data_IF_162343489405
#
_entry.id   IF_162343489405
#
_cell.length_a   1.000
_cell.length_b   1.000
_cell.length_c   1.000
_cell.angle_alpha   90.00
_cell.angle_beta   90.00
_cell.angle_gamma   90.00
#
_symmetry.space_group_name_H-M   'P 1'
#
loop_
_entity.id
_entity.type
_entity.pdbx_description
1 polymer ?
#
# COMPACT_ATOMS: atom_id res chain seq x y z
N UNK A 1 4.59 47.19 -7.06
CA UNK A 1 5.01 46.18 -7.24
C UNK A 1 4.64 44.78 -6.01
N UNK A 2 3.66 44.49 -6.34
CA UNK A 2 3.27 43.20 -5.12
C UNK A 2 4.31 42.13 -4.74
N UNK A 3 4.60 41.66 -3.98
CA UNK A 3 5.46 40.51 -3.42
C UNK A 3 4.85 39.71 -3.02
N UNK A 4 5.34 38.65 -3.30
CA UNK A 4 4.87 37.27 -3.35
C UNK A 4 5.15 37.19 -1.91
N UNK A 5 3.94 36.73 -0.99
CA UNK A 5 4.80 36.43 -0.02
C UNK A 5 4.31 34.59 0.86
N UNK A 6 3.95 34.23 -0.08
CA UNK A 6 4.36 32.61 -0.04
C UNK A 6 5.41 32.66 -0.36
N UNK A 7 5.93 31.16 0.41
CA UNK A 7 7.40 30.79 0.32
C UNK A 7 7.00 29.84 -1.19
N UNK A 8 8.24 29.78 -1.84
CA UNK A 8 8.11 28.96 -3.08
C UNK A 8 8.36 27.59 -2.71
N UNK A 9 7.73 26.94 -3.68
CA UNK A 9 7.28 25.44 -2.97
C UNK A 9 9.11 24.68 -4.36
N UNK A 10 9.63 23.74 -3.75
CA UNK A 10 10.53 23.23 -4.29
C UNK A 10 10.02 21.95 -4.52
N UNK A 11 9.35 21.31 -5.69
CA UNK A 11 8.99 20.06 -6.25
C UNK A 11 9.63 19.04 -5.97
N UNK A 12 11.04 19.05 -6.26
CA UNK A 12 12.26 17.88 -6.15
C UNK A 12 12.57 17.74 -4.66
N UNK A 13 12.64 18.69 -3.72
CA UNK A 13 13.54 18.77 -2.49
C UNK A 13 12.79 18.70 -1.53
N UNK A 14 11.37 19.47 -1.46
CA UNK A 14 10.73 19.38 -0.35
C UNK A 14 9.03 18.33 -0.91
N UNK A 15 9.15 17.35 -1.82
CA UNK A 15 8.44 16.46 -2.16
C UNK A 15 8.32 15.04 -2.14
N UNK A 16 7.77 14.09 -2.44
CA UNK A 16 7.65 12.95 -2.85
C UNK A 16 6.89 12.56 -4.00
N UNK A 17 6.91 11.69 -4.83
CA UNK A 17 5.74 11.02 -5.14
C UNK A 17 4.52 10.48 -4.83
N UNK A 18 3.40 10.55 -4.67
CA UNK A 18 2.77 9.63 -4.84
C UNK A 18 1.74 9.56 -5.67
N UNK A 19 1.36 7.91 -5.85
CA UNK A 19 0.40 7.79 -7.40
C UNK A 19 -0.78 8.26 -6.82
N UNK A 20 -1.43 8.70 -7.98
CA UNK A 20 -2.49 9.78 -8.05
C UNK A 20 -3.82 8.49 -7.76
N UNK A 21 -3.44 7.27 -8.10
CA UNK A 21 -4.46 6.30 -8.45
C UNK A 21 -4.70 5.59 -6.55
N UNK A 22 -4.13 5.78 -6.22
CA UNK A 22 -4.19 5.63 -4.65
C UNK A 22 -6.02 5.58 -4.09
N UNK A 23 -5.70 6.37 -4.51
CA UNK A 23 -7.30 7.34 -4.09
C UNK A 23 -8.48 6.37 -4.58
N UNK A 24 -8.37 5.97 -5.87
CA UNK A 24 -9.33 4.81 -6.38
C UNK A 24 -9.19 3.17 -6.20
N UNK A 25 -8.18 2.76 -5.71
CA UNK A 25 -8.51 1.49 -4.80
C UNK A 25 -9.19 1.36 -3.86
N UNK A 26 -9.95 2.11 -2.96
CA UNK A 26 -10.68 1.87 -1.63
C UNK A 26 -10.42 2.00 -0.29
N UNK A 27 -8.67 2.38 -0.36
CA UNK A 27 -7.66 1.87 0.83
C UNK A 27 -8.61 3.19 1.93
N UNK A 28 -8.17 2.46 3.13
CA UNK A 28 -8.51 2.97 4.46
C UNK A 28 -7.55 4.29 4.83
N UNK A 29 -8.04 5.29 5.23
CA UNK A 29 -6.88 6.22 5.49
C UNK A 29 -5.80 5.99 6.18
N UNK A 30 -5.61 5.10 7.00
CA UNK A 30 -4.65 4.85 7.35
C UNK A 30 -3.59 4.03 6.93
N UNK A 31 -4.41 2.68 5.50
CA UNK A 31 -3.59 2.12 4.54
C UNK A 31 -3.16 3.40 3.86
N UNK A 32 -3.50 4.20 3.18
CA UNK A 32 -2.86 5.00 2.49
C UNK A 32 -1.85 5.98 3.27
N UNK A 33 -1.88 6.25 4.67
CA UNK A 33 -1.02 7.24 4.91
C UNK A 33 -0.08 6.28 5.28
N UNK A 34 0.39 4.86 5.63
CA UNK A 34 1.20 4.09 5.60
C UNK A 34 1.89 3.62 4.37
N UNK A 35 1.41 3.91 3.11
CA UNK A 35 1.79 3.20 1.82
C UNK A 35 2.76 5.07 1.47
N UNK A 36 2.43 5.93 1.78
CA UNK A 36 2.53 6.97 1.86
C UNK A 36 3.98 7.35 2.78
N UNK A 37 3.85 7.22 3.61
CA UNK A 37 5.10 6.96 4.37
C UNK A 37 6.54 5.35 3.96
N UNK A 38 5.73 4.67 3.44
CA UNK A 38 6.61 3.84 3.19
C UNK A 38 7.36 4.36 1.57
N UNK A 39 6.39 5.12 0.94
CA UNK A 39 6.88 5.74 -0.65
C UNK A 39 8.29 6.79 -0.17
N UNK A 40 8.00 7.59 0.69
CA UNK A 40 8.91 8.30 1.70
C UNK A 40 9.90 7.78 2.26
N UNK A 41 10.16 6.25 2.63
CA UNK A 41 11.39 5.86 3.36
C UNK A 41 12.20 5.51 2.14
N UNK A 42 11.62 4.90 1.17
CA UNK A 42 11.91 4.10 0.10
C UNK A 42 13.25 4.28 -0.55
N UNK A 43 14.28 3.37 -1.00
CA UNK A 43 15.48 4.03 -1.79
C UNK A 43 15.27 4.10 -3.18
N UNK A 44 15.27 5.64 -3.99
CA UNK A 44 14.64 5.41 -5.44
C UNK A 44 15.28 4.88 -6.23
N UNK A 45 16.19 4.03 -5.98
CA UNK A 45 16.81 2.95 -6.71
C UNK A 45 16.55 1.36 -6.76
N UNK A 46 15.82 1.03 -5.69
CA UNK A 46 15.80 0.13 -5.43
C UNK A 46 13.94 -0.54 -4.91
N UNK A 47 13.74 0.83 -4.69
CA UNK A 47 12.00 0.97 -4.09
C UNK A 47 11.78 -0.39 -2.94
N UNK A 48 12.94 -0.16 -2.18
CA UNK A 48 13.10 -0.64 -0.89
C UNK A 48 13.41 0.17 0.38
N UNK A 49 12.77 -0.55 1.39
CA UNK A 49 12.97 -0.09 2.89
C UNK A 49 12.71 -0.35 4.16
N UNK A 50 13.08 -0.07 5.33
CA UNK A 50 13.64 -1.19 6.20
C UNK A 50 12.86 -0.13 7.56
N UNK A 51 11.71 0.75 7.65
CA UNK A 51 11.22 0.71 8.98
C UNK A 51 10.91 -0.26 9.76
N UNK A 52 10.73 -0.17 10.99
CA UNK A 52 9.94 -0.71 11.85
C UNK A 52 8.99 -0.35 12.18
N UNK A 53 7.78 -1.48 12.37
CA UNK A 53 6.89 -1.31 12.32
C UNK A 53 6.22 -0.35 13.60
N UNK A 54 6.90 0.36 14.98
CA UNK A 54 7.52 1.27 15.54
C UNK A 54 7.71 2.32 15.01
N UNK A 55 8.46 2.83 13.78
CA UNK A 55 8.86 3.93 13.89
C UNK A 55 7.65 4.33 12.66
N UNK A 56 7.35 3.47 11.67
CA UNK A 56 6.13 4.13 11.03
C UNK A 56 4.64 4.17 12.20
N UNK A 57 4.40 3.32 13.07
CA UNK A 57 3.37 3.73 13.83
C UNK A 57 3.77 5.39 14.61
N UNK A 58 5.14 5.22 14.57
CA UNK A 58 5.10 6.54 15.44
C UNK A 58 4.91 8.31 13.88
N UNK A 59 5.24 7.63 13.04
CA UNK A 59 4.97 8.67 11.75
C UNK A 59 4.00 9.00 11.24
N UNK A 60 3.13 8.08 11.67
CA UNK A 60 1.08 7.56 11.31
C UNK A 60 0.30 7.87 11.88
N UNK A 61 0.65 7.61 13.51
CA UNK A 61 0.10 7.69 14.97
C UNK A 61 -1.00 6.73 15.05
N UNK A 62 -0.13 5.03 14.53
CA UNK A 62 -0.82 4.01 14.83
C UNK A 62 -0.04 3.19 15.97
N UNK A 63 -0.48 2.13 16.44
CA UNK A 63 0.35 1.06 17.46
C UNK A 63 0.90 0.05 16.50
N UNK A 64 1.91 -0.30 17.04
CA UNK A 64 2.73 -1.83 15.71
C UNK A 64 1.75 -2.59 15.79
N UNK A 65 0.77 -3.16 16.52
CA UNK A 65 0.23 -4.11 15.99
C UNK A 65 -1.19 -3.75 15.10
N UNK A 66 -1.50 -2.40 14.63
CA UNK A 66 -2.50 -1.63 13.67
C UNK A 66 -1.51 -1.57 12.71
N UNK A 67 -0.75 -1.11 12.76
CA UNK A 67 0.64 -1.25 11.64
C UNK A 67 0.47 -2.76 11.05
N UNK A 68 1.12 -3.34 12.26
CA UNK A 68 0.77 -4.69 11.46
C UNK A 68 -0.32 -5.41 10.48
N UNK A 69 -1.62 -5.22 11.16
CA UNK A 69 -2.66 -5.21 10.27
C UNK A 69 -2.48 -4.78 9.08
N UNK A 70 -2.18 -3.83 8.53
CA UNK A 70 -2.45 -2.80 7.51
C UNK A 70 -1.42 -3.21 6.56
N UNK A 71 -0.18 -3.58 6.52
CA UNK A 71 0.92 -4.33 6.20
C UNK A 71 0.32 -5.12 5.26
N UNK A 72 -0.27 -6.20 5.87
CA UNK A 72 -0.87 -8.17 5.58
C UNK A 72 -1.72 -7.12 4.37
N UNK A 73 -2.76 -6.45 4.77
CA UNK A 73 -3.95 -5.60 3.96
C UNK A 73 -3.32 -4.68 2.36
N UNK A 74 -2.46 -4.08 2.89
CA UNK A 74 -1.73 -3.38 1.62
C UNK A 74 -0.80 -4.76 0.80
N UNK A 75 -0.01 -5.62 1.12
CA UNK A 75 0.28 -7.29 1.09
C UNK A 75 -0.82 -7.70 -0.33
N UNK A 76 -1.95 -7.53 0.22
CA UNK A 76 -3.25 -8.43 0.17
C UNK A 76 -3.30 -7.68 -1.31
N UNK A 77 -3.50 -6.47 -1.62
CA UNK A 77 -3.92 -5.16 -2.66
C UNK A 77 -2.77 -5.47 -3.77
N UNK A 78 -1.41 -6.10 -3.53
CA UNK A 78 -0.36 -6.29 -4.50
C UNK A 78 0.20 -5.12 -4.61
N UNK A 79 0.52 -3.88 -3.25
CA UNK A 79 0.78 -2.71 -3.21
C UNK A 79 2.30 -2.61 -3.21
N UNK A 80 2.16 -3.74 -1.74
CA UNK A 80 3.63 -4.12 -1.17
C UNK A 80 3.97 -5.53 -1.48
N UNK A 81 5.33 -6.10 -0.60
CA UNK A 81 6.13 -7.38 -0.76
C UNK A 81 6.77 -7.07 0.80
N UNK A 82 6.56 -7.62 1.53
CA UNK A 82 7.47 -8.04 2.70
C UNK A 82 8.28 -9.03 2.72
N UNK A 83 9.79 -8.55 3.11
CA UNK A 83 10.52 -10.03 3.16
C UNK A 83 11.29 -9.79 4.45
N UNK A 84 11.62 -11.25 5.11
CA UNK A 84 12.02 -11.38 6.51
C UNK A 84 13.69 -10.62 5.83
N UNK A 85 14.43 -10.00 7.57
CA UNK A 85 15.84 -9.63 7.29
C UNK A 85 16.72 -10.24 8.33
N UNK A 86 18.18 -10.67 8.06
CA UNK A 86 18.73 -11.35 9.19
C UNK A 86 20.01 -10.32 9.74
N UNK A 87 20.13 -9.86 11.05
CA UNK A 87 21.57 -9.03 10.98
C UNK A 87 21.94 -10.39 12.27
N UNK A 88 23.02 -9.75 12.03
CA UNK A 88 24.50 -10.56 13.00
C UNK A 88 24.71 -9.82 13.86
N UNK A 89 25.09 -10.11 14.99
CA UNK A 89 24.84 -9.50 16.21
C UNK A 89 26.62 -9.81 16.48
N UNK A 90 27.35 -9.25 17.46
CA UNK A 90 28.61 -8.89 17.27
C UNK A 90 29.27 -9.98 18.10
N UNK A 91 28.06 -10.64 18.67
CA UNK A 91 28.86 -12.34 19.20
C UNK A 91 28.67 -12.90 18.03
N UNK A 92 28.29 -12.96 16.78
CA UNK A 92 28.30 -13.99 15.90
C UNK A 92 26.96 -14.39 15.57
N UNK A 93 25.68 -13.97 16.76
CA UNK A 93 24.12 -14.81 17.10
C UNK A 93 23.50 -13.97 16.00
N UNK A 94 22.94 -15.01 14.72
CA UNK A 94 21.85 -14.39 13.88
C UNK A 94 20.40 -13.66 14.62
N UNK A 95 20.03 -12.83 14.24
CA UNK A 95 18.87 -12.31 14.77
C UNK A 95 17.80 -11.71 13.67
N UNK A 96 16.56 -11.80 13.70
CA UNK A 96 15.90 -11.43 13.06
C UNK A 96 15.44 -9.36 12.85
N UNK A 97 16.35 -9.13 11.92
CA UNK A 97 16.22 -7.95 11.67
C UNK A 97 14.10 -7.15 11.27
N UNK A 98 14.49 -5.64 11.16
CA UNK A 98 13.10 -5.61 10.26
C UNK A 98 12.68 -5.65 9.25
N UNK A 99 11.66 -5.83 9.00
CA UNK A 99 11.41 -6.25 7.76
C UNK A 99 12.22 -5.71 6.38
N UNK A 100 12.04 -5.95 5.16
CA UNK A 100 12.46 -5.52 4.06
C UNK A 100 11.02 -5.03 2.96
N UNK A 101 10.40 -3.54 3.07
CA UNK A 101 9.28 -3.56 2.21
C UNK A 101 9.77 -3.09 0.93
N UNK A 102 9.42 -4.12 -0.13
CA UNK A 102 9.55 -3.12 -1.36
C UNK A 102 7.96 -2.95 -2.32
N UNK A 103 7.98 -1.96 -2.44
CA UNK A 103 6.60 -1.15 -3.02
C UNK A 103 6.50 -1.85 -4.72
N UNK A 104 5.58 -1.99 -4.64
CA UNK A 104 5.09 -2.51 -6.10
C UNK A 104 4.72 -1.66 -7.18
N UNK A 105 4.79 -1.86 -8.20
CA UNK A 105 4.32 -0.72 -9.29
C UNK A 105 2.53 -0.37 -9.00
N UNK A 106 2.24 0.67 -8.91
CA UNK A 106 0.76 0.50 -8.55
C UNK A 106 -0.05 -0.08 -9.70
N UNK A 107 0.24 -0.47 -10.78
CA UNK A 107 -0.21 -0.71 -11.84
C UNK A 107 -0.81 -1.98 -11.67
N UNK A 108 0.37 -3.01 -10.76
CA UNK A 108 -0.51 -4.32 -10.34
C UNK A 108 -1.48 -4.31 -9.09
N UNK A 109 -2.03 -3.58 -8.33
CA UNK A 109 -2.66 -3.28 -7.39
C UNK A 109 -3.93 -2.71 -8.28
N UNK A 110 -4.15 -1.94 -9.56
CA UNK A 110 -5.04 -1.34 -10.03
C UNK A 110 -5.09 -2.67 -10.94
N UNK A 111 -4.61 -3.46 -11.58
CA UNK A 111 -5.15 -4.83 -12.26
C UNK A 111 -5.74 -5.75 -11.16
N UNK A 112 -5.16 -5.80 -10.39
CA UNK A 112 -6.13 -6.61 -9.33
C UNK A 112 -7.72 -5.94 -9.09
N UNK A 113 -7.71 -5.02 -8.42
CA UNK A 113 -8.75 -3.97 -8.68
C UNK A 113 -9.83 -4.50 -9.75
N UNK A 114 -9.49 -4.06 -10.98
CA UNK A 114 -10.18 -3.86 -12.05
C UNK A 114 -10.45 -6.42 -11.92
N UNK A 115 -9.60 -6.98 -12.05
CA UNK A 115 -10.21 -7.78 -12.27
C UNK A 115 -10.92 -8.59 -10.93
N UNK A 116 -11.00 -8.08 -9.99
CA UNK A 116 -12.01 -8.24 -8.93
C UNK A 116 -13.04 -7.73 -9.36
N UNK A 117 -12.77 -6.49 -9.87
CA UNK A 117 -14.60 -6.11 -10.13
C UNK A 117 -15.55 -6.58 -11.61
N UNK A 118 -14.74 -6.97 -12.43
CA UNK A 118 -14.97 -7.81 -13.33
C UNK A 118 -15.42 -9.36 -13.26
N UNK A 119 -14.98 -9.79 -12.33
CA UNK A 119 -15.41 -10.85 -11.14
C UNK A 119 -16.77 -11.06 -10.58
N UNK A 120 -17.19 -10.19 -9.90
CA UNK A 120 -18.07 -9.37 -9.24
C UNK A 120 -19.36 -9.43 -10.71
N UNK A 121 -18.92 -8.78 -11.42
CA UNK A 121 -20.02 -8.38 -12.52
C UNK A 121 -20.30 -9.78 -12.96
N UNK A 122 -19.82 -10.68 -13.44
CA UNK A 122 -19.46 -12.00 -14.03
C UNK A 122 -20.37 -12.92 -12.75
N UNK A 123 -20.48 -13.02 -11.78
CA UNK A 123 -20.79 -13.63 -10.68
C UNK A 123 -22.29 -13.31 -10.80
N UNK A 124 -22.48 -11.69 -10.69
CA UNK A 124 -23.57 -11.16 -10.51
C UNK A 124 -24.40 -11.06 -12.03
N UNK A 125 -24.43 -11.40 -13.29
CA UNK A 125 -24.56 -11.69 -14.10
C UNK A 125 -25.25 -13.43 -14.46
N UNK A 126 -24.05 -13.67 -14.38
CA UNK A 126 -24.44 -15.56 -14.05
C UNK A 126 -25.93 -15.79 -12.88
N UNK A 127 -26.06 -14.83 -11.69
CA UNK A 127 -26.91 -15.33 -10.65
C UNK A 127 -27.93 -14.93 -11.66
N UNK A 128 -28.19 -13.78 -11.98
CA UNK A 128 -29.31 -13.20 -12.83
C UNK A 128 -29.80 -14.10 -13.86
N UNK A 129 -29.43 -14.62 -14.66
CA UNK A 129 -29.61 -15.80 -15.37
C UNK A 129 -30.20 -16.82 -14.51
N UNK A 130 -29.79 -17.65 -13.51
CA UNK A 130 -29.86 -18.56 -13.01
C UNK A 130 -31.12 -18.30 -12.05
N UNK A 131 -31.51 -16.91 -11.97
CA UNK A 131 -32.45 -16.90 -11.06
C UNK A 131 -33.79 -16.46 -12.35
N UNK A 132 -33.80 -16.36 -13.69
CA UNK A 132 -34.50 -16.09 -14.47
C UNK A 132 -34.90 -17.52 -14.90
N UNK A 133 -33.85 -18.21 -14.89
CA UNK A 133 -34.34 -19.92 -15.55
C UNK A 133 -35.01 -20.51 -14.12
N UNK A 134 -34.47 -20.44 -12.94
CA UNK A 134 -35.80 -20.82 -12.13
C UNK A 134 -37.13 -20.02 -12.13
N UNK A 135 -37.39 -18.69 -12.63
CA UNK A 135 -38.88 -18.52 -12.81
C UNK A 135 -39.04 -18.67 -13.60
N UNK A 136 -38.65 -19.13 -14.62
CA UNK A 136 -39.45 -19.76 -15.64
C UNK A 136 -39.65 -20.79 -15.80
N UNK A 137 -39.70 -21.77 -15.15
CA UNK A 137 -39.43 -23.11 -14.92
C UNK A 137 -41.09 -22.78 -13.88
N UNK A 138 -41.11 -22.58 -13.20
CA UNK A 138 -42.51 -22.05 -12.57
C UNK A 138 -43.98 -22.37 -13.33
#
# INVERSE_FOLDING_TARGET
MKRNLWPTRDSVKDYFPLPKEIFSLGLSAAEIAIYAYLLFCEDRQTFQCWPSYRKIGDAVGLSPNTIRKHIRSLEERDLLVTEPTMVTTKDGRKRNGNLRFTIRPIQFALQQDYDRQMQKLDENAARRKYADFIENMG
#
